data_IF_890716725343
#
_entry.id   IF_890716725343
#
_cell.length_a   1.000
_cell.length_b   1.000
_cell.length_c   1.000
_cell.angle_alpha   90.00
_cell.angle_beta   90.00
_cell.angle_gamma   90.00
#
_symmetry.space_group_name_H-M   'P 1'
#
loop_
_entity.id
_entity.type
_entity.pdbx_description
1 polymer ?
#
# COMPACT_ATOMS: atom_id res chain seq x y z
N UNK A 1 21.38 -11.80 1.05
CA UNK A 1 20.62 -11.29 0.13
C UNK A 1 19.72 -12.28 -0.47
N UNK A 2 18.06 -12.03 -1.07
CA UNK A 2 17.33 -13.33 -1.69
C UNK A 2 16.89 -12.60 -2.77
N UNK A 3 17.44 -13.37 -4.00
CA UNK A 3 17.75 -13.20 -5.18
C UNK A 3 16.66 -14.00 -5.65
N UNK A 4 15.55 -12.84 -6.52
CA UNK A 4 14.96 -13.95 -7.39
C UNK A 4 14.77 -13.21 -9.17
N UNK A 5 14.36 -13.90 -10.02
CA UNK A 5 14.25 -14.04 -11.05
C UNK A 5 13.86 -12.15 -11.54
N UNK A 6 13.11 -11.74 -10.78
CA UNK A 6 12.85 -10.29 -11.15
C UNK A 6 13.59 -9.31 -9.98
N UNK A 7 15.52 -9.77 -9.74
CA UNK A 7 15.80 -9.16 -9.13
C UNK A 7 15.92 -9.30 -7.45
N UNK A 8 16.84 -8.37 -6.64
CA UNK A 8 17.23 -8.14 -5.32
C UNK A 8 15.63 -7.39 -4.88
N UNK A 9 14.40 -8.38 -4.11
CA UNK A 9 13.35 -7.21 -3.63
C UNK A 9 13.66 -6.61 -2.58
N UNK A 10 14.66 -6.91 -1.91
CA UNK A 10 14.93 -6.52 -0.16
C UNK A 10 16.54 -6.51 -0.16
N UNK A 11 16.95 -5.52 0.37
CA UNK A 11 18.60 -5.07 0.42
C UNK A 11 18.63 -4.06 1.64
N UNK A 12 19.84 -4.93 2.70
CA UNK A 12 20.31 -3.53 3.44
C UNK A 12 19.59 -3.81 4.51
N UNK A 13 18.22 -4.25 4.24
CA UNK A 13 17.65 -4.03 5.69
C UNK A 13 18.06 -5.31 6.54
N UNK A 14 18.00 -5.00 8.36
CA UNK A 14 18.78 -5.90 9.46
C UNK A 14 17.52 -6.54 10.62
N UNK A 15 16.70 -7.01 9.95
CA UNK A 15 15.93 -7.40 11.08
C UNK A 15 15.11 -6.68 11.74
N UNK A 16 14.63 -5.56 11.43
CA UNK A 16 13.38 -4.33 11.68
C UNK A 16 12.29 -5.14 12.27
N UNK A 17 12.08 -4.32 13.37
CA UNK A 17 11.20 -4.73 14.47
C UNK A 17 10.13 -4.11 14.61
N UNK A 18 8.77 -4.23 14.82
CA UNK A 18 7.26 -3.56 14.40
C UNK A 18 7.81 -1.97 15.39
N UNK A 19 8.30 -2.38 16.07
CA UNK A 19 8.86 -0.91 16.84
C UNK A 19 9.64 0.24 16.33
N UNK A 20 10.67 -0.71 15.11
CA UNK A 20 11.33 0.06 14.32
C UNK A 20 10.46 1.14 13.33
N UNK A 21 9.61 0.23 12.84
CA UNK A 21 8.44 1.05 11.90
C UNK A 21 7.98 1.84 12.92
N UNK A 22 7.49 1.90 14.08
CA UNK A 22 6.73 2.76 14.85
C UNK A 22 7.28 3.62 14.63
N UNK A 23 8.82 4.21 15.10
CA UNK A 23 9.85 4.76 15.14
C UNK A 23 10.35 5.12 14.03
N UNK A 24 9.94 5.11 13.04
CA UNK A 24 10.39 5.74 11.40
C UNK A 24 10.30 7.06 11.55
N UNK A 25 10.81 7.78 11.20
CA UNK A 25 10.57 9.62 10.90
C UNK A 25 9.38 9.93 9.79
N UNK A 26 9.37 9.20 8.80
CA UNK A 26 8.20 9.24 8.42
C UNK A 26 6.95 9.38 9.42
N UNK A 27 6.48 8.10 10.34
CA UNK A 27 5.84 7.66 10.92
C UNK A 27 5.07 8.65 11.99
N UNK A 28 6.54 9.47 12.76
CA UNK A 28 6.62 10.49 14.01
C UNK A 28 6.07 11.69 13.08
N UNK A 29 6.22 12.05 11.92
CA UNK A 29 5.82 13.51 11.31
C UNK A 29 4.73 13.43 10.87
N UNK A 30 4.28 12.04 10.60
CA UNK A 30 2.48 11.68 10.13
C UNK A 30 1.55 11.63 11.47
N UNK A 31 2.48 11.01 12.36
CA UNK A 31 1.71 11.21 13.77
C UNK A 31 0.86 9.90 13.42
N UNK A 32 1.59 8.58 13.24
CA UNK A 32 0.70 7.47 12.65
C UNK A 32 1.00 6.68 14.13
N UNK A 33 -0.02 6.26 14.65
CA UNK A 33 -0.07 5.14 15.59
C UNK A 33 0.06 4.27 15.41
N UNK A 34 0.82 3.32 16.20
CA UNK A 34 1.35 1.79 16.05
C UNK A 34 0.13 0.50 15.11
N UNK A 35 -1.55 1.49 15.40
CA UNK A 35 -2.57 0.54 14.96
C UNK A 35 -2.50 1.05 13.69
N UNK A 36 -2.32 2.23 12.98
CA UNK A 36 -2.34 2.60 11.83
C UNK A 36 -0.58 1.26 11.04
N UNK A 37 0.58 1.77 11.86
CA UNK A 37 1.09 1.09 10.58
C UNK A 37 1.65 -0.32 10.76
N UNK A 38 0.46 -1.18 11.95
CA UNK A 38 -0.05 -2.53 11.57
C UNK A 38 -1.18 -2.86 10.35
N UNK A 39 -1.99 -1.79 10.71
CA UNK A 39 -2.51 -2.08 9.40
C UNK A 39 -2.30 -2.17 8.20
N UNK A 40 -1.41 -0.99 7.69
CA UNK A 40 -0.61 -0.82 6.43
C UNK A 40 0.57 -2.05 6.34
N UNK A 41 1.14 -2.22 6.97
CA UNK A 41 1.81 -3.67 7.03
C UNK A 41 1.35 -4.86 6.76
N UNK A 42 0.09 -5.36 7.38
CA UNK A 42 -0.79 -6.19 7.05
C UNK A 42 -1.52 -5.92 5.70
N UNK A 43 -1.89 -4.60 5.53
CA UNK A 43 -2.55 -5.22 3.82
C UNK A 43 -1.13 -4.70 2.76
N UNK A 44 0.44 -4.91 3.35
CA UNK A 44 0.99 -5.52 2.23
C UNK A 44 1.75 -6.59 2.12
N UNK A 45 0.93 -7.51 3.24
CA UNK A 45 1.28 -9.14 3.03
C UNK A 45 -0.22 -9.98 2.33
N UNK A 46 -0.28 -10.87 2.32
CA UNK A 46 -1.64 -12.37 1.45
C UNK A 46 -2.78 -11.57 2.12
N UNK A 47 -3.12 -10.87 3.38
CA UNK A 47 -3.57 -9.87 3.59
C UNK A 47 -4.72 -9.44 2.91
N UNK A 48 -4.38 -8.68 2.40
CA UNK A 48 -4.92 -7.65 1.20
C UNK A 48 -5.69 -8.47 0.56
N UNK A 49 -6.23 -9.41 -0.15
CA UNK A 49 -7.10 -10.39 -0.60
C UNK A 49 -8.53 -10.61 0.19
N UNK A 50 -8.24 -10.46 1.85
CA UNK A 50 -9.16 -10.34 3.30
C UNK A 50 -10.15 -9.19 2.91
N UNK A 51 -9.32 -7.98 3.08
CA UNK A 51 -9.20 -6.70 3.35
C UNK A 51 -10.41 -6.13 1.68
N UNK A 52 -9.44 -6.26 0.72
CA UNK A 52 -10.00 -5.75 -0.86
C UNK A 52 -11.04 -6.37 -1.21
N UNK A 53 -11.38 -7.65 -1.23
CA UNK A 53 -12.36 -8.97 -1.34
C UNK A 53 -13.75 -8.36 -1.14
N UNK A 54 -14.19 -8.14 0.38
CA UNK A 54 -15.74 -7.86 0.82
C UNK A 54 -15.31 -5.99 -0.19
N UNK A 55 -14.80 -5.25 -0.03
CA UNK A 55 -14.75 -3.82 -0.70
C UNK A 55 -15.17 -4.04 -2.22
N UNK A 56 -14.95 -4.96 -2.86
CA UNK A 56 -15.12 -5.22 -3.93
C UNK A 56 -16.63 -5.73 -4.63
N UNK A 57 -16.93 -6.46 -3.04
CA UNK A 57 -18.31 -7.33 -3.16
C UNK A 57 -19.25 -6.33 -3.46
N UNK A 58 -20.11 -5.99 -4.68
CA UNK A 58 -21.20 -4.61 -4.52
C UNK A 58 -22.80 -5.62 -3.99
N UNK A 59 -22.62 -6.91 -3.99
CA UNK A 59 -23.89 -7.72 -3.12
C UNK A 59 -23.72 -7.79 -1.80
N UNK A 60 -22.72 -7.74 -1.41
CA UNK A 60 -22.72 -7.87 0.10
C UNK A 60 -23.60 -6.93 0.97
N UNK A 61 -24.26 -7.50 2.10
CA UNK A 61 -25.13 -6.19 2.79
C UNK A 61 -24.75 -5.84 4.26
N UNK A 62 -23.60 -6.59 4.99
CA UNK A 62 -23.23 -6.66 5.99
C UNK A 62 -22.18 -6.40 5.89
N UNK A 63 -21.65 -5.59 7.47
CA UNK A 63 -20.54 -4.49 7.67
C UNK A 63 -19.70 -5.58 6.85
N UNK A 64 -18.10 -4.89 6.97
CA UNK A 64 -16.82 -5.02 6.32
C UNK A 64 -16.31 -5.97 7.46
N UNK A 65 -15.95 -7.54 7.15
CA UNK A 65 -15.11 -8.34 8.30
C UNK A 65 -14.26 -8.01 9.12
N UNK A 66 -13.71 -6.85 8.40
CA UNK A 66 -12.21 -6.24 8.64
C UNK A 66 -12.26 -4.57 9.10
N UNK A 67 -13.40 -4.00 9.71
CA UNK A 67 -13.88 -2.63 9.14
C UNK A 67 -12.88 -1.71 9.72
N UNK A 68 -12.54 -2.17 11.14
CA UNK A 68 -11.50 -1.32 12.18
C UNK A 68 -10.17 -1.52 11.51
N UNK A 69 -9.72 -2.48 11.06
CA UNK A 69 -8.45 -2.47 9.98
C UNK A 69 -8.62 -1.65 8.61
N UNK A 70 -9.61 -1.75 7.85
CA UNK A 70 -10.03 -0.70 6.94
C UNK A 70 -9.72 0.76 7.27
N UNK A 71 -10.28 0.76 7.98
CA UNK A 71 -10.58 2.21 8.93
C UNK A 71 -9.17 2.90 9.15
N UNK A 72 -7.82 2.14 9.63
CA UNK A 72 -7.03 2.36 9.79
C UNK A 72 -5.55 2.77 8.76
N UNK A 73 -6.46 1.62 8.01
CA UNK A 73 -5.42 1.76 6.32
C UNK A 73 -6.07 2.80 5.50
N UNK A 74 -7.20 3.69 5.71
CA UNK A 74 -7.41 4.30 5.20
C UNK A 74 -7.25 5.83 5.54
N UNK A 75 -6.89 6.01 6.97
CA UNK A 75 -6.65 7.12 8.09
C UNK A 75 -4.80 6.98 7.69
N UNK A 76 -4.53 5.94 7.76
CA UNK A 76 -2.65 5.87 7.86
C UNK A 76 -2.25 6.45 6.55
N UNK A 77 -2.79 6.01 5.31
CA UNK A 77 -2.65 6.42 3.85
C UNK A 77 -3.09 8.23 4.20
N UNK A 78 -4.14 8.18 4.25
CA UNK A 78 -4.42 10.17 4.11
C UNK A 78 -3.01 10.59 4.96
N UNK A 79 -2.81 10.16 6.01
CA UNK A 79 -1.75 10.89 7.15
C UNK A 79 -0.64 10.53 6.27
N UNK A 80 -0.28 9.71 5.57
CA UNK A 80 0.89 9.54 4.96
C UNK A 80 1.14 10.49 3.81
N UNK A 81 -0.27 10.88 3.08
CA UNK A 81 -0.01 11.90 2.01
C UNK A 81 0.24 13.21 2.65
N UNK A 82 0.39 13.77 3.60
CA UNK A 82 1.34 15.08 4.42
C UNK A 82 2.92 14.93 4.06
N UNK A 83 3.65 13.63 3.75
CA UNK A 83 4.87 14.03 3.35
C UNK A 83 4.78 14.09 1.96
N UNK A 84 3.83 13.72 0.92
CA UNK A 84 4.09 14.17 -0.53
C UNK A 84 3.57 15.76 -0.96
N UNK A 85 2.75 16.12 0.02
CA UNK A 85 2.36 17.40 -0.27
C UNK A 85 3.82 18.27 0.21
N UNK A 86 4.65 18.01 0.76
CA UNK A 86 5.58 19.03 1.18
C UNK A 86 7.06 18.42 0.39
N UNK A 87 7.03 17.41 -0.58
CA UNK A 87 7.64 17.30 -1.91
C UNK A 87 8.05 18.08 -2.74
N UNK A 88 9.07 18.36 -3.71
CA UNK A 88 9.27 18.91 -4.84
C UNK A 88 8.36 18.63 -6.01
N UNK A 89 7.42 19.12 -6.38
CA UNK A 89 6.60 18.46 -7.50
C UNK A 89 5.44 17.95 -6.98
N UNK A 90 4.86 18.02 -5.24
CA UNK A 90 3.99 17.57 -4.69
C UNK A 90 2.35 17.74 -5.67
N UNK A 91 2.52 18.46 -6.54
CA UNK A 91 1.42 18.69 -7.94
C UNK A 91 1.69 18.38 -9.10
N UNK A 92 2.67 17.52 -9.29
CA UNK A 92 3.25 17.19 -10.44
C UNK A 92 2.45 15.74 -10.75
N UNK A 93 2.17 15.67 -12.28
CA UNK A 93 1.29 14.39 -12.08
C UNK A 93 2.30 13.03 -12.24
N UNK A 94 1.99 11.90 -11.97
CA UNK A 94 2.96 10.85 -11.93
C UNK A 94 2.41 9.59 -12.64
N UNK A 95 2.71 8.95 -13.68
CA UNK A 95 2.09 7.79 -14.14
C UNK A 95 2.88 7.03 -13.72
N UNK A 96 1.73 5.87 -12.52
CA UNK A 96 1.77 4.20 -12.03
C UNK A 96 1.31 3.34 -12.73
N UNK A 97 2.34 2.78 -12.86
CA UNK A 97 2.48 1.20 -13.39
C UNK A 97 1.88 0.21 -12.42
N UNK A 98 0.68 -0.60 -13.08
CA UNK A 98 0.01 -1.92 -12.17
C UNK A 98 -0.19 -3.03 -12.93
N UNK A 99 0.81 -4.01 -12.69
CA UNK A 99 0.61 -5.58 -13.52
C UNK A 99 -0.43 -6.30 -13.44
N UNK A 100 -1.17 -6.69 -14.04
CA UNK A 100 -3.14 -7.41 -13.65
C UNK A 100 -2.88 -8.27 -14.70
N UNK A 101 -3.56 -9.99 -14.43
CA UNK A 101 -3.15 -10.93 -14.76
C UNK A 101 -4.85 -10.67 -15.32
N UNK A 102 -5.14 -10.82 -17.04
CA UNK A 102 -6.52 -10.68 -17.90
C UNK A 102 -7.00 -9.25 -17.84
N UNK A 103 -6.11 -8.71 -17.23
CA UNK A 103 -6.60 -6.95 -18.13
C UNK A 103 -7.18 -7.18 -19.84
N UNK A 104 -8.10 -6.84 -19.70
CA UNK A 104 -8.29 -6.34 -21.21
C UNK A 104 -7.95 -4.90 -21.45
N UNK A 105 -6.62 -5.14 -22.86
CA UNK A 105 -5.61 -3.85 -22.97
C UNK A 105 -6.59 -3.81 -24.15
N UNK A 106 -6.39 -1.87 -24.43
CA UNK A 106 -6.68 -1.63 -25.76
C UNK A 106 -5.61 -2.24 -27.05
N UNK A 107 -6.04 -2.14 -28.05
CA UNK A 107 -5.05 -3.04 -29.24
C UNK A 107 -4.17 -1.92 -29.66
N UNK A 108 -4.26 -0.57 -29.40
CA UNK A 108 -3.04 0.67 -29.40
C UNK A 108 -2.16 0.25 -28.39
N UNK A 109 -2.42 -0.17 -27.09
CA UNK A 109 -1.47 0.12 -26.29
C UNK A 109 -0.77 -0.86 -26.51
N UNK A 110 -0.88 -1.88 -27.37
CA UNK A 110 -0.11 -3.81 -27.68
C UNK A 110 0.82 -2.81 -28.87
N UNK A 111 0.09 -1.99 -29.85
CA UNK A 111 0.55 -1.29 -31.31
C UNK A 111 2.07 -0.25 -30.86
N UNK A 112 2.00 0.52 -29.74
CA UNK A 112 3.11 1.57 -29.35
C UNK A 112 4.34 0.82 -28.42
N UNK A 113 4.17 -0.61 -28.55
CA UNK A 113 5.03 -1.37 -27.41
C UNK A 113 6.94 -0.73 -28.18
#
# INVERSE_FOLDING_TARGET
VTRFANGVRDEGRNSETFEDFCNHATCQVCKLEPAHVLSLRLYSTAVYKSINGPLRDTKRTGPHPLAITVSFVDEGVRRLRAIGANAEGAIAQEDLWRGMRNAQMQDEFLSLG
#
